data_IF_186293882558
#
_entry.id   IF_186293882558
#
_cell.length_a   1.000
_cell.length_b   1.000
_cell.length_c   1.000
_cell.angle_alpha   90.00
_cell.angle_beta   90.00
_cell.angle_gamma   90.00
#
_symmetry.space_group_name_H-M   'P 1'
#
loop_
_entity.id
_entity.type
_entity.pdbx_description
1 polymer ?
#
# COMPACT_ATOMS: atom_id res chain seq x y z
N UNK A 1 16.18 31.10 -15.69
CA UNK A 1 15.85 29.75 -15.27
C UNK A 1 15.33 29.55 -13.66
N UNK A 2 13.64 29.63 -13.85
CA UNK A 2 13.19 29.03 -12.47
C UNK A 2 13.47 28.07 -11.65
N UNK A 3 14.21 28.81 -10.41
CA UNK A 3 14.40 27.78 -9.14
C UNK A 3 13.21 26.98 -9.05
N UNK A 4 12.88 25.57 -9.89
CA UNK A 4 11.76 24.94 -8.74
C UNK A 4 11.65 24.90 -7.65
N UNK A 5 11.42 25.09 -6.75
CA UNK A 5 11.31 24.93 -5.44
C UNK A 5 11.17 23.32 -5.23
N UNK A 6 12.51 22.40 -4.88
CA UNK A 6 11.98 20.80 -4.96
C UNK A 6 11.67 20.16 -3.52
N UNK A 7 11.93 21.56 -2.43
CA UNK A 7 11.33 20.65 -1.07
C UNK A 7 10.10 21.11 -0.56
N UNK A 8 9.30 20.83 -1.59
CA UNK A 8 7.87 20.47 -1.15
C UNK A 8 7.58 19.09 -1.94
N UNK A 9 7.60 18.96 -3.30
CA UNK A 9 7.85 17.05 -3.48
C UNK A 9 8.62 16.51 -3.08
N UNK A 10 9.97 16.67 -2.80
CA UNK A 10 10.62 16.01 -1.93
C UNK A 10 9.94 15.40 -0.29
N UNK A 11 9.62 16.16 0.23
CA UNK A 11 8.60 15.81 1.49
C UNK A 11 7.79 15.26 1.45
N UNK A 12 6.97 15.49 0.12
CA UNK A 12 5.20 14.52 -0.37
C UNK A 12 6.12 13.43 -0.90
N UNK A 13 7.28 12.68 -1.12
CA UNK A 13 7.54 11.69 -1.65
C UNK A 13 7.96 11.05 -0.27
N UNK A 14 8.56 11.52 0.42
CA UNK A 14 9.09 11.08 1.89
C UNK A 14 8.09 10.59 2.49
N UNK A 15 6.99 11.40 2.66
CA UNK A 15 6.12 11.65 3.86
C UNK A 15 5.12 9.66 3.12
N UNK A 16 5.10 9.83 1.76
CA UNK A 16 4.21 8.82 1.06
C UNK A 16 4.85 7.90 0.86
N UNK A 17 5.97 7.49 0.98
CA UNK A 17 7.39 6.28 1.75
C UNK A 17 7.02 5.66 3.10
N UNK A 18 6.79 6.76 3.88
CA UNK A 18 6.88 6.45 5.36
C UNK A 18 5.37 5.75 5.21
N UNK A 19 4.26 6.33 4.76
CA UNK A 19 3.17 5.55 4.86
C UNK A 19 2.87 4.19 4.04
N UNK A 20 3.45 3.95 3.48
CA UNK A 20 3.18 2.91 2.18
C UNK A 20 4.71 1.83 3.36
N UNK A 21 5.25 1.96 3.85
CA UNK A 21 5.74 0.99 5.18
C UNK A 21 5.38 0.96 5.64
N UNK A 22 4.82 1.92 6.37
CA UNK A 22 3.65 2.10 8.05
C UNK A 22 2.90 1.08 7.80
N UNK A 23 2.28 1.55 6.55
CA UNK A 23 0.89 -0.07 6.31
C UNK A 23 1.17 -0.90 6.75
N UNK A 24 2.73 -1.88 5.74
CA UNK A 24 2.95 -3.18 5.80
C UNK A 24 3.10 -3.29 7.18
N UNK A 25 4.09 -2.44 7.86
CA UNK A 25 4.78 -2.76 9.41
C UNK A 25 3.15 -2.92 10.26
N UNK A 26 2.33 -2.13 10.58
CA UNK A 26 1.24 -2.21 10.82
C UNK A 26 0.46 -3.60 11.18
N UNK A 27 0.51 -3.87 10.24
CA UNK A 27 0.15 -5.59 9.87
C UNK A 27 0.64 -6.76 10.61
N UNK A 28 1.59 -6.22 10.78
CA UNK A 28 2.08 -7.36 11.86
C UNK A 28 1.49 -7.35 13.37
N UNK A 29 1.25 -5.89 14.04
CA UNK A 29 0.39 -5.80 15.14
C UNK A 29 -0.71 -6.00 14.64
N UNK A 30 -1.93 -5.93 13.88
CA UNK A 30 -2.82 -5.70 13.33
C UNK A 30 -3.24 -7.51 13.30
N UNK A 31 -2.23 -8.64 12.52
CA UNK A 31 -2.66 -9.37 12.53
C UNK A 31 -3.13 -9.92 13.82
N UNK A 32 -1.62 -9.88 14.97
CA UNK A 32 -1.96 -10.14 16.23
C UNK A 32 -3.84 -10.32 16.64
N UNK A 33 -3.81 -8.75 16.55
CA UNK A 33 -4.85 -8.65 17.19
C UNK A 33 -6.42 -9.26 16.81
N UNK A 34 -6.30 -9.34 14.98
CA UNK A 34 -7.31 -10.43 14.28
C UNK A 34 -7.22 -11.89 14.75
N UNK A 35 -5.94 -11.93 14.89
CA UNK A 35 -5.99 -13.44 15.61
C UNK A 35 -6.91 -14.20 16.61
N UNK A 36 -6.58 -12.44 17.34
CA UNK A 36 -7.21 -12.85 18.82
C UNK A 36 -9.20 -13.07 18.51
N UNK A 37 -9.59 -11.86 17.86
CA UNK A 37 -10.74 -12.11 17.52
C UNK A 37 -11.09 -13.43 16.81
N UNK A 38 -10.41 -13.61 15.85
CA UNK A 38 -11.17 -15.06 14.86
C UNK A 38 -10.57 -15.89 15.20
N UNK A 39 -10.05 -16.20 16.58
CA UNK A 39 -9.52 -17.11 17.23
C UNK A 39 -8.55 -18.00 16.81
N UNK A 40 -7.83 -17.22 15.84
CA UNK A 40 -6.66 -18.11 14.88
C UNK A 40 -5.16 -17.78 15.47
N UNK A 41 -4.32 -18.69 15.94
CA UNK A 41 -2.89 -17.94 16.22
C UNK A 41 -1.91 -17.68 15.40
N UNK A 42 -1.07 -17.02 15.44
CA UNK A 42 -0.80 -16.00 15.25
C UNK A 42 0.07 -16.62 13.33
N UNK A 43 0.70 -17.17 13.60
CA UNK A 43 0.87 -18.19 12.53
C UNK A 43 0.31 -18.61 11.23
N UNK A 44 -1.36 -18.27 11.80
CA UNK A 44 -2.62 -18.64 11.01
C UNK A 44 -2.60 -17.69 10.34
N UNK A 45 -3.07 -16.68 11.18
CA UNK A 45 -3.35 -15.61 11.18
C UNK A 45 -2.66 -14.65 9.91
N UNK A 46 -1.28 -14.26 10.00
CA UNK A 46 -0.11 -13.72 9.62
C UNK A 46 0.09 -14.51 7.78
N UNK A 47 -0.65 -16.00 7.71
CA UNK A 47 -0.61 -16.36 6.30
C UNK A 47 -2.01 -15.58 5.45
N UNK A 48 -2.35 -15.01 5.79
CA UNK A 48 -3.64 -14.30 4.44
C UNK A 48 -3.18 -12.80 4.57
N UNK A 49 -2.06 -12.59 5.36
CA UNK A 49 -0.83 -11.38 4.50
C UNK A 49 -0.35 -11.53 3.02
N UNK A 50 -0.17 -12.88 2.59
CA UNK A 50 0.24 -13.03 1.64
C UNK A 50 0.16 -12.93 0.77
N UNK A 51 -1.22 -12.55 0.27
CA UNK A 51 -1.88 -12.29 -1.33
C UNK A 51 -1.68 -10.92 -0.98
N UNK A 52 -1.81 -9.76 -0.03
CA UNK A 52 -1.43 -8.56 -0.35
C UNK A 52 0.27 -8.29 -1.01
N UNK A 53 1.17 -9.38 -0.37
CA UNK A 53 2.40 -9.24 -0.52
C UNK A 53 2.67 -9.39 -2.55
N UNK A 54 2.36 -10.74 -2.24
CA UNK A 54 1.73 -11.24 -3.54
C UNK A 54 1.46 -10.28 -4.59
N UNK A 55 0.86 -9.60 -4.64
CA UNK A 55 -0.39 -8.81 -5.79
C UNK A 55 0.52 -7.39 -5.41
N UNK A 56 1.06 -7.10 -3.88
CA UNK A 56 2.57 -6.01 -4.15
C UNK A 56 3.45 -5.98 -5.61
N UNK A 57 3.84 -7.42 -5.18
CA UNK A 57 4.87 -7.69 -6.51
C UNK A 57 4.27 -7.67 -7.60
N UNK A 58 3.64 -8.53 -7.72
CA UNK A 58 2.77 -8.79 -8.89
C UNK A 58 2.07 -7.86 -10.07
N UNK A 59 1.55 -6.55 -9.30
CA UNK A 59 1.21 -5.22 -9.69
C UNK A 59 2.33 -4.00 -9.97
N UNK A 60 3.52 -3.97 -9.51
CA UNK A 60 4.30 -3.32 -9.49
C UNK A 60 5.02 -3.39 -10.96
N UNK A 61 5.17 -3.70 -11.82
CA UNK A 61 5.30 -3.73 -13.26
C UNK A 61 4.09 -2.97 -13.98
N UNK A 62 2.88 -3.49 -13.68
CA UNK A 62 2.14 -2.77 -13.74
C UNK A 62 1.81 -1.29 -13.72
N UNK A 63 1.82 -0.70 -12.48
CA UNK A 63 2.10 0.63 -11.85
C UNK A 63 3.26 0.96 -12.85
N UNK A 64 4.02 0.89 -13.09
CA UNK A 64 5.32 1.14 -13.67
C UNK A 64 5.19 1.53 -14.95
N UNK A 65 4.23 0.84 -16.00
CA UNK A 65 4.08 1.40 -17.26
C UNK A 65 2.74 1.97 -17.13
N UNK A 66 2.03 2.72 -16.37
CA UNK A 66 0.85 2.95 -16.13
C UNK A 66 1.43 4.47 -15.42
N UNK A 67 2.56 4.81 -15.00
CA UNK A 67 3.41 5.47 -14.89
C UNK A 67 4.10 6.15 -16.22
N UNK A 68 4.19 5.63 -16.86
CA UNK A 68 5.14 5.84 -18.17
C UNK A 68 3.79 6.63 -19.32
N UNK A 69 2.61 6.28 -19.04
CA UNK A 69 1.09 6.49 -19.54
C UNK A 69 0.32 8.01 -19.46
N UNK A 70 0.23 7.76 -17.93
CA UNK A 70 -0.34 8.87 -17.01
C UNK A 70 0.46 9.79 -15.79
N UNK A 71 -0.54 10.57 -15.76
CA UNK A 71 -0.10 11.67 -14.75
C UNK A 71 0.55 10.95 -13.94
N UNK A 72 1.80 10.95 -13.05
CA UNK A 72 2.60 10.44 -12.00
C UNK A 72 1.50 11.07 -10.93
N UNK A 73 1.67 12.06 -10.88
CA UNK A 73 0.62 13.14 -9.52
C UNK A 73 -1.20 12.15 -9.55
N UNK A 74 -1.56 11.88 -10.53
CA UNK A 74 -2.78 11.59 -10.44
C UNK A 74 -2.66 9.54 -9.82
N UNK A 75 -1.18 8.92 -9.96
CA UNK A 75 -1.02 7.80 -9.99
C UNK A 75 -0.89 7.96 -8.43
N UNK A 76 -0.28 8.97 -7.95
CA UNK A 76 0.13 9.26 -6.34
C UNK A 76 -1.49 9.65 -5.29
N UNK A 77 -2.51 10.20 -5.95
CA UNK A 77 -3.87 10.28 -5.83
C UNK A 77 -4.30 9.02 -5.11
N UNK A 78 -4.48 8.15 -6.07
CA UNK A 78 -4.96 6.67 -6.57
C UNK A 78 -4.18 5.95 -5.39
N UNK A 79 -2.86 5.94 -5.59
CA UNK A 79 -2.12 5.27 -4.38
C UNK A 79 -2.46 5.70 -3.04
N UNK A 80 -2.37 7.12 -2.49
CA UNK A 80 -2.78 7.06 -0.96
C UNK A 80 -4.83 7.02 -1.15
N UNK A 81 -5.52 7.15 -1.81
CA UNK A 81 -6.75 6.95 -1.95
C UNK A 81 -6.95 5.48 -1.52
N UNK A 82 -6.32 5.06 -2.38
CA UNK A 82 -6.61 3.16 -2.39
C UNK A 82 -6.03 2.38 -1.66
N UNK A 83 -4.98 3.00 -0.79
CA UNK A 83 -4.28 2.14 0.47
C UNK A 83 -5.05 2.81 1.71
N UNK A 84 -5.74 4.32 1.84
CA UNK A 84 -6.26 4.53 2.98
C UNK A 84 -7.71 3.65 3.40
N UNK A 85 -8.38 3.55 1.67
CA UNK A 85 -9.59 2.78 1.65
C UNK A 85 -9.85 1.28 1.82
N UNK A 86 -9.04 1.01 1.18
CA UNK A 86 -8.55 -0.91 1.64
C UNK A 86 -8.11 -0.96 2.88
N UNK A 87 -7.37 -0.24 3.86
CA UNK A 87 -7.27 -0.47 5.12
C UNK A 87 -8.59 -0.11 5.87
N UNK A 88 -9.16 1.15 5.62
CA UNK A 88 -10.41 1.30 6.17
C UNK A 88 -11.68 -0.36 6.12
N UNK A 89 -11.39 -0.87 4.64
CA UNK A 89 -11.95 -1.81 4.56
C UNK A 89 -11.84 -2.81 5.17
N UNK A 90 -10.35 -3.28 5.76
CA UNK A 90 -9.48 -4.28 6.70
C UNK A 90 -9.89 -3.99 7.74
N UNK A 91 -10.75 -3.13 8.26
CA UNK A 91 -11.07 -3.07 9.37
C UNK A 91 -12.75 -3.23 9.97
N UNK A 92 -13.76 -3.40 8.61
CA UNK A 92 -14.55 -4.02 8.25
C UNK A 92 -14.84 -5.56 8.38
N UNK A 93 -13.33 -6.11 8.28
CA UNK A 93 -13.38 -7.72 7.88
C UNK A 93 -14.25 -8.49 9.38
N UNK A 94 -15.09 -9.53 9.17
CA UNK A 94 -15.54 -10.18 10.28
C UNK A 94 -15.39 -11.58 9.94
N UNK A 95 -14.26 -12.10 8.77
CA UNK A 95 -13.64 -13.11 8.83
C UNK A 95 -11.85 -12.95 7.86
N UNK A 96 -11.45 -14.11 8.32
CA UNK A 96 -9.97 -13.84 7.50
C UNK A 96 -9.92 -14.12 5.91
N UNK A 97 -10.46 -14.63 5.34
CA UNK A 97 -10.85 -14.20 4.11
C UNK A 97 -11.27 -12.84 4.10
N UNK A 98 -12.24 -11.95 4.46
CA UNK A 98 -12.32 -10.77 4.04
C UNK A 98 -10.92 -9.99 4.36
N UNK A 99 -10.42 -10.21 5.35
CA UNK A 99 -9.76 -9.49 5.85
C UNK A 99 -8.20 -9.84 4.66
N UNK A 100 -8.33 -11.06 3.98
CA UNK A 100 -7.11 -11.18 3.07
C UNK A 100 -6.88 -10.73 1.92
N UNK A 101 -8.99 -10.29 1.52
CA UNK A 101 -8.44 -9.63 0.55
C UNK A 101 -8.59 -8.36 0.43
N UNK A 102 -9.22 -7.40 1.81
CA UNK A 102 -8.53 -5.98 1.82
C UNK A 102 -7.06 -5.72 1.50
N UNK A 103 -6.34 -6.83 2.80
CA UNK A 103 -5.36 -6.69 2.23
C UNK A 103 -4.76 -6.92 0.85
N UNK A 104 -4.81 -7.52 0.00
CA UNK A 104 -4.45 -7.73 -1.24
C UNK A 104 -4.70 -6.53 -2.23
N UNK A 105 -5.90 -5.65 -1.87
CA UNK A 105 -6.33 -4.50 -2.02
C UNK A 105 -5.32 -3.31 -1.73
N UNK A 106 -4.70 -2.99 -0.67
CA UNK A 106 -3.54 -2.67 0.09
C UNK A 106 -2.10 -3.06 -0.37
N UNK A 107 -2.05 -4.09 -1.06
CA UNK A 107 -1.34 -4.46 -1.93
C UNK A 107 -1.48 -4.40 -3.25
N UNK A 108 -1.89 -4.13 -3.43
CA UNK A 108 -2.29 -3.21 -5.43
C UNK A 108 -1.82 -1.98 -5.51
N UNK A 109 -2.79 -1.47 -4.56
CA UNK A 109 -2.35 0.22 -4.34
C UNK A 109 -1.13 0.72 -3.74
N UNK A 110 -0.04 -0.09 -3.07
CA UNK A 110 0.92 0.09 -2.61
C UNK A 110 1.81 0.08 -3.21
N UNK A 111 1.76 -1.11 -4.43
CA UNK A 111 2.55 -1.37 -5.16
C UNK A 111 2.62 -0.14 -6.27
N UNK A 112 2.25 1.30 -6.49
CA UNK A 112 1.84 2.19 -7.60
C UNK A 112 2.84 3.42 -6.52
N UNK A 113 3.48 3.16 -5.44
CA UNK A 113 4.43 4.01 -4.42
C UNK A 113 5.87 3.97 -5.21
N UNK A 114 6.43 2.96 -5.26
CA UNK A 114 8.16 2.61 -5.70
C UNK A 114 7.71 3.29 -7.08
N UNK A 115 7.79 2.66 -8.48
CA UNK A 115 7.81 3.16 -9.29
C UNK A 115 7.51 4.27 -10.00
N UNK A 116 6.45 4.67 -9.15
CA UNK A 116 5.99 6.44 -9.34
C UNK A 116 6.84 7.15 -8.67
N UNK A 117 7.08 7.13 -7.65
CA UNK A 117 7.76 8.06 -6.81
C UNK A 117 9.23 8.13 -7.23
N UNK A 118 9.81 6.71 -7.63
CA UNK A 118 11.15 6.77 -7.99
C UNK A 118 10.97 7.96 -9.68
N UNK A 119 10.35 7.52 -10.08
CA UNK A 119 9.93 8.55 -11.35
C UNK A 119 9.91 10.19 -11.25
N UNK A 120 9.08 10.41 -10.13
CA UNK A 120 8.89 11.58 -9.49
C UNK A 120 10.57 12.51 -9.23
N UNK A 121 11.38 11.50 -8.79
CA UNK A 121 12.25 12.32 -8.47
C UNK A 121 13.91 12.97 -9.66
N UNK A 122 12.99 11.46 -10.53
CA UNK A 122 14.39 11.86 -11.91
C UNK A 122 13.95 13.27 -12.62
#
# INVERSE_FOLDING_TARGET
MKIRNRYIPDIYLNISHFIDHFIILIFAKAAYDAGLEFGLGYEEIIIFGLLGFILFGAMAPIAAFLADKYSRSILMVVFHFGVGVSAILCSFSNTPSQLAIGLGLVGIFSAIYHPVGIAMLL
#
